data_IF_679541007791
#
_entry.id   IF_679541007791
#
_cell.length_a   1.000
_cell.length_b   1.000
_cell.length_c   1.000
_cell.angle_alpha   90.00
_cell.angle_beta   90.00
_cell.angle_gamma   90.00
#
_symmetry.space_group_name_H-M   'P 1'
#
loop_
_entity.id
_entity.type
_entity.pdbx_description
1 polymer ?
#
# COMPACT_ATOMS: atom_id res chain seq x y z
N UNK A 1 -10.74 6.41 -18.91
CA UNK A 1 -9.96 4.86 -19.04
C UNK A 1 -10.62 3.90 -20.22
N UNK A 2 -11.59 3.81 -19.41
CA UNK A 2 -12.34 2.49 -20.33
C UNK A 2 -12.58 2.47 -21.73
N UNK A 3 -13.16 3.66 -22.16
CA UNK A 3 -13.10 3.74 -23.50
C UNK A 3 -12.06 3.47 -24.54
N UNK A 4 -10.92 4.33 -24.08
CA UNK A 4 -9.39 3.32 -24.32
C UNK A 4 -8.65 2.66 -24.07
N UNK A 5 -9.32 1.89 -23.10
CA UNK A 5 -9.20 0.20 -22.91
C UNK A 5 -9.38 -0.93 -24.84
N UNK A 6 -11.03 0.08 -25.36
CA UNK A 6 -10.93 -1.09 -26.50
C UNK A 6 -9.80 -1.29 -27.62
N UNK A 7 -10.37 -2.47 -28.06
CA UNK A 7 -9.40 -2.41 -28.99
C UNK A 7 -8.90 -1.11 -30.13
N UNK A 8 -10.07 -0.73 -30.62
CA UNK A 8 -10.11 0.78 -31.22
C UNK A 8 -9.05 2.04 -30.42
N UNK A 9 -9.55 2.13 -29.12
CA UNK A 9 -8.92 3.18 -28.36
C UNK A 9 -7.62 2.55 -27.64
N UNK A 10 -7.03 0.94 -27.85
CA UNK A 10 -5.87 0.90 -27.74
C UNK A 10 -5.04 1.26 -29.06
N UNK A 11 -5.44 1.03 -30.26
CA UNK A 11 -4.93 1.81 -31.57
C UNK A 11 -4.93 3.12 -31.84
N UNK A 12 -5.31 3.73 -31.19
CA UNK A 12 -5.41 4.95 -31.61
C UNK A 12 -4.21 5.60 -30.32
N UNK A 13 -3.64 4.80 -29.15
CA UNK A 13 -2.86 5.21 -27.81
C UNK A 13 -2.01 4.76 -29.01
N UNK A 14 -1.65 3.72 -29.15
CA UNK A 14 -0.53 3.35 -29.86
C UNK A 14 0.54 4.29 -31.19
N UNK A 15 0.02 5.20 -31.36
CA UNK A 15 -0.07 6.02 -32.14
C UNK A 15 0.92 7.66 -31.50
N UNK A 16 0.78 7.25 -30.35
CA UNK A 16 1.58 8.64 -29.39
C UNK A 16 1.84 7.62 -28.23
N UNK A 17 1.69 6.43 -28.08
CA UNK A 17 2.45 5.90 -26.58
C UNK A 17 2.24 4.45 -26.35
N UNK A 18 3.63 3.80 -26.18
CA UNK A 18 3.59 2.40 -25.74
C UNK A 18 2.24 1.69 -24.54
N UNK A 19 2.23 2.94 -24.02
CA UNK A 19 1.58 2.79 -22.60
C UNK A 19 -0.14 2.29 -22.74
N UNK A 20 -0.63 1.34 -21.97
CA UNK A 20 -2.03 0.94 -22.24
C UNK A 20 -2.71 1.69 -20.68
N UNK A 21 -4.21 1.74 -20.73
CA UNK A 21 -4.74 2.24 -20.32
C UNK A 21 -4.86 1.04 -18.89
N UNK A 22 -4.75 1.64 -17.40
CA UNK A 22 -4.76 0.89 -16.09
C UNK A 22 -6.86 1.41 -16.11
N UNK A 23 -7.29 0.00 -15.24
CA UNK A 23 -7.92 0.11 -14.84
C UNK A 23 -8.32 0.12 -13.01
N UNK A 24 -9.23 0.52 -12.12
CA UNK A 24 -8.88 0.29 -10.71
C UNK A 24 -9.64 -1.24 -10.89
N UNK A 25 -8.59 -2.04 -9.98
CA UNK A 25 -9.29 -2.86 -9.56
C UNK A 25 -9.23 -3.17 -8.06
N UNK A 26 -10.65 -3.43 -7.48
CA UNK A 26 -10.82 -3.37 -5.83
C UNK A 26 -9.98 -4.28 -5.00
N UNK A 27 -9.51 -5.86 -5.58
CA UNK A 27 -8.51 -6.51 -4.41
C UNK A 27 -7.26 -5.80 -4.69
N UNK A 28 -6.72 -4.83 -5.29
CA UNK A 28 -5.28 -4.77 -5.25
C UNK A 28 -4.91 -2.94 -4.66
N UNK A 29 -4.40 -3.12 -3.50
CA UNK A 29 -4.82 -1.60 -2.86
C UNK A 29 -3.89 -0.71 -3.32
N UNK A 30 -3.17 -0.88 -4.35
CA UNK A 30 -2.51 0.22 -4.80
C UNK A 30 -2.98 0.85 -6.03
N UNK A 31 -4.01 -0.16 -7.07
CA UNK A 31 -4.66 -0.03 -7.82
C UNK A 31 -5.28 0.97 -8.05
N UNK A 32 -5.54 2.16 -7.70
CA UNK A 32 -6.27 3.31 -7.73
C UNK A 32 -5.07 4.52 -7.72
N UNK A 33 -4.30 4.28 -7.15
CA UNK A 33 -3.18 4.92 -7.12
C UNK A 33 -2.25 4.81 -8.89
N UNK A 34 -2.04 3.40 -9.02
CA UNK A 34 -1.38 3.18 -10.59
C UNK A 34 -2.39 3.46 -11.40
N UNK A 35 -3.49 3.55 -11.38
CA UNK A 35 -4.72 3.68 -12.55
C UNK A 35 -4.56 5.68 -12.85
N UNK A 36 -4.47 6.12 -11.44
CA UNK A 36 -4.31 8.00 -11.56
C UNK A 36 -3.19 8.39 -11.62
N UNK A 37 -2.23 7.63 -11.39
CA UNK A 37 -0.64 7.75 -12.10
C UNK A 37 -0.59 7.46 -13.42
N UNK A 38 -0.63 5.98 -14.26
CA UNK A 38 -1.05 5.93 -15.49
C UNK A 38 -1.66 6.89 -16.41
N UNK A 39 -2.72 7.67 -15.82
CA UNK A 39 -3.65 9.27 -16.30
C UNK A 39 -2.87 10.01 -16.54
N UNK A 40 -2.91 10.33 -15.80
CA UNK A 40 -1.68 11.56 -15.80
C UNK A 40 -0.09 11.47 -17.16
N UNK A 41 0.05 10.09 -16.96
CA UNK A 41 1.31 10.07 -18.14
C UNK A 41 0.62 10.03 -19.31
N UNK A 42 -0.87 9.41 -19.66
CA UNK A 42 -1.52 9.43 -20.61
C UNK A 42 -2.23 10.53 -21.42
N UNK A 43 -2.67 11.05 -20.42
CA UNK A 43 -3.57 12.31 -20.60
C UNK A 43 -2.77 13.55 -21.51
N UNK A 44 -1.26 13.97 -21.82
CA UNK A 44 -0.68 15.06 -22.07
C UNK A 44 -0.76 14.32 -24.12
N UNK A 45 -0.41 12.58 -23.90
CA UNK A 45 -0.25 11.99 -25.21
C UNK A 45 -1.73 12.13 -25.70
N UNK A 46 -2.78 11.74 -25.14
CA UNK A 46 -4.37 11.90 -25.57
C UNK A 46 -4.31 13.16 -26.32
N UNK A 47 -3.91 14.22 -26.24
CA UNK A 47 -4.59 15.45 -26.46
C UNK A 47 -3.50 15.53 -27.24
N UNK A 48 -2.02 15.38 -27.90
CA UNK A 48 -1.67 15.32 -29.23
C UNK A 48 -1.97 14.66 -29.93
N UNK A 49 -3.01 13.31 -29.85
CA UNK A 49 -4.05 13.17 -30.81
C UNK A 49 -4.66 13.83 -31.41
N UNK A 50 -5.06 15.40 -31.30
CA UNK A 50 -5.66 16.37 -32.35
C UNK A 50 -7.19 16.07 -31.77
N UNK A 51 -7.81 17.63 -31.72
CA UNK A 51 -9.64 17.21 -31.19
C UNK A 51 -10.54 16.89 -32.26
N UNK A 52 -10.00 16.43 -33.34
CA UNK A 52 -10.93 15.51 -34.83
C UNK A 52 -11.14 14.10 -34.84
N UNK A 53 -9.49 13.90 -34.35
CA UNK A 53 -9.80 12.61 -33.93
C UNK A 53 -10.17 11.93 -32.75
N UNK A 54 -10.31 12.61 -31.68
CA UNK A 54 -10.84 12.58 -30.23
C UNK A 54 -12.39 12.75 -30.33
N UNK A 55 -12.84 13.35 -31.50
CA UNK A 55 -14.52 13.34 -31.34
C UNK A 55 -14.97 12.35 -31.90
N UNK A 56 -14.21 11.67 -33.20
CA UNK A 56 -14.64 10.74 -33.97
C UNK A 56 -14.91 9.93 -33.31
N UNK A 57 -13.94 9.14 -32.08
CA UNK A 57 -13.44 8.08 -31.64
C UNK A 57 -14.50 8.27 -30.35
N UNK A 58 -15.11 9.62 -29.76
CA UNK A 58 -16.29 10.07 -28.64
C UNK A 58 -15.13 9.60 -27.39
N UNK A 59 -14.03 9.97 -27.55
CA UNK A 59 -13.28 10.40 -26.82
C UNK A 59 -12.80 12.16 -26.00
N UNK A 60 -13.40 12.85 -26.89
CA UNK A 60 -13.09 14.36 -26.60
C UNK A 60 -14.13 14.29 -25.35
N UNK A 61 -15.50 13.86 -25.39
CA UNK A 61 -16.32 14.20 -24.07
C UNK A 61 -16.01 13.57 -23.01
N UNK A 62 -15.08 12.52 -22.61
CA UNK A 62 -14.49 11.72 -21.58
C UNK A 62 -13.36 12.09 -21.13
N UNK A 63 -12.89 13.31 -21.60
CA UNK A 63 -11.48 13.75 -21.14
C UNK A 63 -11.91 14.95 -20.17
N UNK A 64 -11.33 14.81 -18.93
CA UNK A 64 -11.70 15.46 -17.64
C UNK A 64 -11.33 17.31 -18.24
N UNK A 65 -11.77 18.17 -17.40
CA UNK A 65 -12.03 19.59 -17.89
C UNK A 65 -10.73 20.12 -17.01
N UNK A 66 -10.02 20.88 -17.32
CA UNK A 66 -8.90 21.36 -16.72
C UNK A 66 -8.82 21.78 -15.44
N UNK A 67 -9.96 21.94 -14.53
CA UNK A 67 -10.33 22.02 -12.94
C UNK A 67 -10.47 20.78 -12.41
N UNK A 68 -11.06 19.25 -13.16
CA UNK A 68 -11.06 18.50 -12.70
C UNK A 68 -9.65 17.44 -12.87
N UNK A 69 -9.15 17.96 -14.10
CA UNK A 69 -7.41 17.55 -13.90
C UNK A 69 -6.56 17.72 -13.32
N UNK A 70 -6.69 19.22 -12.52
CA UNK A 70 -5.80 19.83 -11.51
C UNK A 70 -6.16 19.07 -10.05
N UNK A 71 -7.04 18.97 -10.05
CA UNK A 71 -7.76 17.93 -9.07
C UNK A 71 -7.19 16.41 -9.09
N UNK A 72 -6.69 16.01 -9.88
CA UNK A 72 -6.77 14.39 -10.04
C UNK A 72 -5.22 14.82 -9.61
N UNK A 73 -4.37 16.20 -10.11
CA UNK A 73 -2.29 16.12 -10.28
C UNK A 73 -2.62 16.16 -8.57
N UNK A 74 -3.72 17.23 -7.64
CA UNK A 74 -3.37 16.78 -6.05
C UNK A 74 -3.79 15.71 -5.39
N UNK A 75 -4.90 14.92 -6.06
CA UNK A 75 -5.13 13.67 -5.34
C UNK A 75 -4.09 12.92 -5.84
N UNK A 76 -3.59 12.77 -7.14
CA UNK A 76 -2.32 11.86 -7.39
C UNK A 76 -0.79 12.14 -6.20
N UNK A 77 -0.90 13.05 -5.89
CA UNK A 77 0.31 13.51 -4.36
C UNK A 77 0.08 12.73 -3.36
N UNK A 78 -1.44 12.72 -2.58
CA UNK A 78 -1.78 12.69 -1.57
C UNK A 78 -1.86 10.91 -1.78
N UNK A 79 -2.01 10.26 -2.80
CA UNK A 79 -2.43 8.87 -2.53
C UNK A 79 -0.55 8.36 -3.05
N UNK A 80 0.10 8.95 -3.63
CA UNK A 80 1.92 8.63 -3.61
C UNK A 80 2.22 8.89 -1.63
N UNK A 81 1.67 9.80 -1.22
CA UNK A 81 2.12 9.54 0.64
C UNK A 81 1.93 8.02 1.07
N UNK A 82 0.59 7.99 0.31
CA UNK A 82 -0.29 6.74 1.14
C UNK A 82 0.36 5.61 0.55
N UNK A 83 0.79 5.71 -0.65
CA UNK A 83 1.28 4.44 -1.33
C UNK A 83 2.70 4.35 -0.93
N UNK A 84 3.49 5.14 -0.33
CA UNK A 84 4.71 5.01 0.69
C UNK A 84 4.38 4.44 1.93
N UNK A 85 3.89 5.32 2.54
CA UNK A 85 3.58 4.34 4.03
C UNK A 85 2.80 3.07 4.11
N UNK A 86 1.81 2.87 2.87
CA UNK A 86 1.52 1.46 3.28
C UNK A 86 2.87 0.62 2.41
N UNK A 87 3.41 0.46 1.59
CA UNK A 87 4.62 0.05 1.46
C UNK A 87 5.39 -0.18 3.05
N UNK A 88 5.72 0.87 3.34
CA UNK A 88 6.25 0.81 4.57
C UNK A 88 6.18 -0.28 5.51
N UNK A 89 4.98 -0.53 5.96
CA UNK A 89 3.84 -1.13 6.78
C UNK A 89 4.10 -2.06 6.43
N UNK A 90 4.88 -3.02 5.46
CA UNK A 90 4.23 -4.04 4.80
C UNK A 90 5.77 -4.53 4.92
N UNK A 91 6.53 -4.10 5.55
CA UNK A 91 7.89 -4.43 5.84
C UNK A 91 8.05 -5.56 7.17
N UNK A 92 8.77 -6.53 7.08
CA UNK A 92 8.98 -7.37 7.97
C UNK A 92 9.52 -7.10 9.21
N UNK A 93 10.64 -5.75 8.94
CA UNK A 93 11.47 -5.46 9.98
C UNK A 93 10.87 -4.36 10.54
N UNK A 94 9.32 -3.85 10.37
CA UNK A 94 9.28 -2.39 10.96
C UNK A 94 8.31 -2.98 12.03
N UNK A 95 8.73 -1.76 13.47
CA UNK A 95 8.14 -2.55 15.05
C UNK A 95 7.02 -1.59 15.27
N UNK A 96 6.30 -1.85 16.12
CA UNK A 96 5.00 -1.44 16.15
C UNK A 96 5.21 0.44 16.67
N UNK A 97 6.28 0.33 17.33
CA UNK A 97 6.65 1.91 17.70
C UNK A 97 6.98 2.80 16.53
N UNK A 98 7.58 1.77 15.39
CA UNK A 98 7.73 2.79 14.15
C UNK A 98 6.56 2.91 13.44
N UNK A 99 5.73 1.69 13.35
CA UNK A 99 4.07 2.04 12.50
C UNK A 99 3.24 2.89 13.49
N UNK A 100 3.61 3.29 14.95
CA UNK A 100 3.08 4.16 15.60
C UNK A 100 3.15 5.67 15.58
N UNK A 101 4.72 5.76 14.83
CA UNK A 101 4.99 6.96 14.29
C UNK A 101 4.69 7.44 12.93
N UNK A 102 4.56 6.61 12.25
CA UNK A 102 4.02 6.47 11.02
C UNK A 102 2.73 7.16 10.85
N UNK A 103 1.70 6.31 11.83
CA UNK A 103 0.58 7.00 11.66
C UNK A 103 0.26 8.16 12.58
N UNK A 104 1.02 8.69 13.39
CA UNK A 104 1.04 9.66 14.12
C UNK A 104 1.25 11.20 13.14
N UNK A 105 2.15 10.65 12.42
CA UNK A 105 2.95 11.22 10.82
C UNK A 105 1.78 11.29 10.08
N UNK A 106 1.15 10.43 9.76
CA UNK A 106 -0.28 10.53 8.92
C UNK A 106 -1.34 11.48 9.84
N UNK A 107 -1.58 11.26 10.71
CA UNK A 107 -2.53 12.09 11.19
C UNK A 107 -1.93 13.26 11.21
N UNK A 108 -1.08 13.80 11.78
CA UNK A 108 -0.64 15.28 10.95
C UNK A 108 -0.88 15.69 10.25
N UNK A 109 -0.64 15.16 8.87
CA UNK A 109 -0.79 15.83 7.46
C UNK A 109 -2.37 15.25 7.19
N UNK A 110 -3.01 14.25 7.41
CA UNK A 110 -4.17 14.63 7.84
C UNK A 110 -5.46 13.99 8.45
N UNK A 111 -5.81 15.10 8.91
CA UNK A 111 -6.61 15.39 10.09
C UNK A 111 -8.07 14.36 10.29
N UNK A 112 -8.34 14.19 9.25
CA UNK A 112 -9.12 13.39 9.02
C UNK A 112 -9.13 12.04 9.28
N UNK A 113 -8.26 11.08 9.34
CA UNK A 113 -7.68 9.97 9.23
C UNK A 113 -7.40 9.87 10.97
N UNK A 114 -7.47 10.85 11.89
CA UNK A 114 -7.51 10.65 13.36
C UNK A 114 -8.49 9.80 13.72
N UNK A 115 -9.68 9.28 14.00
CA UNK A 115 -10.71 8.94 13.90
C UNK A 115 -10.50 7.47 13.64
N UNK A 116 -9.64 6.71 12.74
CA UNK A 116 -9.16 5.55 12.56
C UNK A 116 -7.57 5.40 13.24
N UNK A 117 -6.85 5.91 12.65
CA UNK A 117 -5.18 6.10 12.89
C UNK A 117 -4.65 6.51 14.14
N UNK A 118 -5.85 6.71 15.01
CA UNK A 118 -5.08 7.47 16.37
C UNK A 118 -4.83 6.47 17.52
N UNK A 119 -3.88 6.52 18.46
CA UNK A 119 -3.84 5.56 19.49
C UNK A 119 -5.06 5.57 20.46
N UNK A 120 -5.82 6.43 20.39
CA UNK A 120 -7.27 6.06 21.12
C UNK A 120 -8.29 6.42 19.88
N UNK A 121 -8.24 5.68 18.61
CA UNK A 121 -9.18 5.38 17.97
C UNK A 121 -10.32 4.04 18.72
N UNK A 122 -11.17 3.91 18.39
CA UNK A 122 -12.04 3.37 18.90
C UNK A 122 -11.69 1.75 18.11
N UNK A 123 -11.37 1.95 16.89
CA UNK A 123 -11.21 0.60 15.78
C UNK A 123 -10.09 -0.29 16.99
N UNK A 124 -9.52 0.20 18.05
CA UNK A 124 -8.40 -0.40 18.53
C UNK A 124 -8.68 -1.25 19.88
N UNK A 125 -9.11 -2.52 19.57
CA UNK A 125 -9.83 -3.47 20.61
C UNK A 125 -8.45 -3.17 22.22
N UNK A 126 -7.71 -3.57 21.71
CA UNK A 126 -6.78 -3.48 22.91
C UNK A 126 -5.38 -2.24 23.12
N UNK A 127 -5.97 -1.21 23.70
CA UNK A 127 -5.03 0.54 23.99
C UNK A 127 -3.85 0.06 24.65
N UNK A 128 -4.00 -0.72 25.82
CA UNK A 128 -3.30 -1.47 26.41
C UNK A 128 -2.32 -2.34 26.43
N UNK A 129 -2.61 -3.03 25.46
CA UNK A 129 -1.41 -3.67 24.47
C UNK A 129 -0.49 -3.38 23.63
N UNK A 130 -1.28 -2.36 23.25
CA UNK A 130 -0.16 -1.63 21.77
C UNK A 130 0.61 -0.74 22.53
N UNK A 131 -0.36 -0.23 23.51
CA UNK A 131 0.75 1.08 24.39
C UNK A 131 1.90 0.49 24.92
N UNK A 132 1.37 -0.49 25.78
CA UNK A 132 2.47 -1.11 26.22
C UNK A 132 3.91 -1.85 25.52
N UNK A 133 3.65 -2.10 24.22
CA UNK A 133 4.56 -2.80 23.39
C UNK A 133 5.10 -1.87 22.72
N UNK A 134 4.49 -0.27 22.46
CA UNK A 134 5.49 0.63 22.36
C UNK A 134 6.48 1.16 22.84
N UNK A 135 6.03 1.19 24.37
CA UNK A 135 6.90 1.86 25.55
C UNK A 135 7.68 0.85 25.68
N UNK A 136 7.72 -0.44 25.80
CA UNK A 136 8.45 -1.45 25.55
C UNK A 136 9.65 -1.45 25.04
N UNK A 137 8.62 -0.98 23.40
CA UNK A 137 10.44 -0.34 22.11
C UNK A 137 10.88 -0.11 22.91
N UNK A 138 10.37 1.49 22.79
CA UNK A 138 11.09 2.62 23.35
C UNK A 138 12.01 2.72 24.91
N UNK A 139 11.84 1.61 25.60
CA UNK A 139 12.30 1.43 26.67
C UNK A 139 11.87 2.76 28.30
N UNK A 140 10.82 2.98 27.85
CA UNK A 140 9.57 3.74 28.35
C UNK A 140 9.24 2.79 29.65
N UNK A 141 8.44 3.68 30.83
CA UNK A 141 8.21 3.28 32.03
C UNK A 141 6.60 2.78 31.69
N UNK A 142 6.29 1.40 32.04
CA UNK A 142 5.00 0.75 31.31
C UNK A 142 4.05 0.17 32.56
N UNK A 143 2.97 0.82 32.52
CA UNK A 143 1.65 0.62 33.65
C UNK A 143 1.94 -0.60 33.52
N UNK A 144 0.98 -1.12 35.50
CA UNK A 144 0.65 -2.44 35.51
C UNK A 144 -0.08 -3.08 34.72
N UNK A 145 -1.12 -1.96 33.90
CA UNK A 145 -2.46 -2.56 32.56
C UNK A 145 -1.96 -3.05 31.82
N UNK A 146 -0.78 -1.98 30.82
CA UNK A 146 -0.28 -2.84 30.13
C UNK A 146 1.08 -3.12 30.12
N UNK A 147 1.64 -3.77 31.42
CA UNK A 147 2.80 -5.01 31.69
C UNK A 147 1.59 -6.22 31.58
N UNK A 148 0.35 -6.30 31.93
CA UNK A 148 -0.38 -7.11 32.18
C UNK A 148 -0.78 -7.76 30.44
N UNK A 149 -1.18 -6.70 29.95
CA UNK A 149 -1.98 -6.71 28.35
C UNK A 149 -0.20 -7.89 27.93
N UNK A 150 0.69 -7.14 27.87
CA UNK A 150 1.58 -7.60 27.21
C UNK A 150 2.21 -8.95 27.84
N UNK A 151 1.80 -9.55 28.98
CA UNK A 151 2.20 -10.91 29.56
C UNK A 151 2.37 -12.39 29.20
N UNK A 152 1.01 -11.69 27.88
CA UNK A 152 1.18 -13.42 27.23
C UNK A 152 1.80 -13.23 25.91
N UNK A 153 2.50 -12.13 26.00
CA UNK A 153 3.88 -12.15 24.46
C UNK A 153 5.20 -12.11 25.38
N UNK A 154 5.68 -12.90 26.55
CA UNK A 154 6.57 -13.17 27.27
C UNK A 154 6.91 -14.17 26.80
N UNK A 155 8.15 -14.13 26.32
CA UNK A 155 8.86 -15.43 25.74
C UNK A 155 9.47 -16.17 26.80
N UNK A 156 9.31 -17.36 27.16
CA UNK A 156 10.25 -18.27 27.69
C UNK A 156 11.15 -18.50 27.51
N UNK A 157 11.07 -18.28 25.65
CA UNK A 157 12.39 -19.29 25.02
C UNK A 157 13.41 -18.32 25.07
N UNK A 158 13.51 -17.61 26.10
CA UNK A 158 15.33 -17.15 26.36
C UNK A 158 16.22 -17.64 26.85
N UNK A 159 15.74 -19.05 27.42
CA UNK A 159 16.17 -20.14 27.98
C UNK A 159 16.68 -20.86 27.13
N UNK A 160 16.35 -21.51 25.83
CA UNK A 160 16.74 -21.99 24.69
C UNK A 160 16.67 -21.09 23.29
N UNK A 161 18.27 -20.36 23.33
CA UNK A 161 18.42 -20.54 21.80
C UNK A 161 20.02 -21.34 22.19
N UNK A 162 19.43 -22.82 21.95
CA UNK A 162 20.73 -23.51 21.15
C UNK A 162 21.55 -22.81 20.00
N UNK A 163 22.63 -22.74 20.20
CA UNK A 163 23.18 -22.61 18.90
C UNK A 163 22.95 -23.35 18.07
N UNK A 164 22.70 -22.53 16.41
CA UNK A 164 22.34 -23.18 15.50
C UNK A 164 22.89 -24.26 15.12
N UNK A 165 22.21 -25.13 15.35
CA UNK A 165 23.20 -26.44 14.57
C UNK A 165 22.13 -26.71 13.39
N UNK A 166 22.66 -26.10 11.74
CA UNK A 166 21.95 -26.51 10.98
C UNK A 166 21.15 -27.94 10.88
N UNK A 167 20.29 -28.37 11.27
CA UNK A 167 19.71 -29.69 11.45
C UNK A 167 18.59 -28.93 9.96
N UNK A 168 19.07 -29.38 9.02
CA UNK A 168 18.64 -29.50 7.79
C UNK A 168 17.42 -30.24 6.85
N UNK A 169 16.25 -30.72 8.21
CA UNK A 169 15.14 -31.17 7.71
C UNK A 169 14.37 -31.04 6.80
N UNK A 170 14.80 -30.45 5.61
CA UNK A 170 13.96 -29.88 4.81
C UNK A 170 13.22 -31.14 3.95
N UNK A 171 11.89 -31.12 4.12
CA UNK A 171 10.98 -31.97 3.44
C UNK A 171 10.81 -31.94 1.83
N UNK A 172 11.70 -30.73 1.08
CA UNK A 172 12.32 -30.70 0.11
C UNK A 172 13.26 -32.18 -0.58
N UNK A 173 14.04 -32.42 0.33
CA UNK A 173 15.17 -33.78 -0.01
C UNK A 173 14.24 -34.90 -0.12
N UNK A 174 13.01 -34.95 0.89
CA UNK A 174 12.11 -36.38 1.03
C UNK A 174 11.64 -36.13 -0.64
N UNK A 175 11.46 -35.00 -1.10
CA UNK A 175 10.32 -35.09 -2.55
C UNK A 175 11.02 -35.06 -3.77
N UNK A 176 12.16 -35.93 -3.35
CA UNK A 176 13.25 -36.01 -4.65
C UNK A 176 14.08 -36.92 -4.74
N UNK A 177 14.18 -38.13 -3.55
CA UNK A 177 14.65 -39.11 -3.28
C UNK A 177 14.06 -40.10 -4.97
N UNK A 178 14.49 -40.25 -6.28
CA UNK A 178 14.38 -40.89 -7.21
C UNK A 178 14.78 -42.36 -6.45
N UNK A 179 13.76 -43.38 -6.86
CA UNK A 179 13.66 -44.36 -6.64
C UNK A 179 14.51 -45.13 -7.60
N UNK A 180 15.24 -45.53 -7.41
CA UNK A 180 16.07 -47.12 -8.77
C UNK A 180 15.75 -47.83 -8.23
N UNK A 181 14.35 -48.36 -9.02
CA UNK A 181 14.80 -49.87 -9.32
C UNK A 181 14.05 -49.91 -10.54
#
# INVERSE_FOLDING_TARGET
>A
MAKLRTITGRALLRRVSHLSPLMRNDTRWSSTFEMVERYLKLQPLIVQLGHNLLVENEIQPLLLRRAEHERVKSLARDLEKFEGVTKELQKATLTLSAVRRLFDQVVKEFPALKTRLAATAPIFNNPNLEQGLVKIQRREAVTIAERSACAEFKSTALERAPTREDSSDSIVKAAFKKTKV
#
